data_IF_546515087905
#
_entry.id   IF_546515087905
#
_cell.length_a   1.000
_cell.length_b   1.000
_cell.length_c   1.000
_cell.angle_alpha   90.00
_cell.angle_beta   90.00
_cell.angle_gamma   90.00
#
_symmetry.space_group_name_H-M   'P 1'
#
loop_
_entity.id
_entity.type
_entity.pdbx_description
1 polymer ?
#
# COMPACT_ATOMS: atom_id res chain seq x y z
N UNK A 1 -16.21 24.72 -52.45
CA UNK A 1 -15.27 23.60 -51.48
C UNK A 1 -14.73 24.24 -50.80
N UNK A 2 -15.34 23.99 -49.54
CA UNK A 2 -14.14 24.73 -48.61
C UNK A 2 -13.93 23.42 -47.12
N UNK A 3 -12.64 23.47 -47.22
CA UNK A 3 -11.59 22.16 -45.91
C UNK A 3 -12.09 22.75 -44.68
N UNK A 4 -12.98 21.75 -43.42
CA UNK A 4 -12.92 22.31 -42.48
C UNK A 4 -11.36 22.29 -41.50
N UNK A 5 -11.16 23.08 -41.13
CA UNK A 5 -10.50 23.28 -39.89
C UNK A 5 -10.60 22.75 -39.13
N UNK A 6 -10.25 21.55 -38.00
CA UNK A 6 -10.44 20.78 -36.95
C UNK A 6 -9.73 21.82 -35.76
N UNK A 7 -10.76 22.57 -35.18
CA UNK A 7 -9.97 23.04 -33.86
C UNK A 7 -9.63 21.88 -32.74
N UNK A 8 -9.07 21.66 -32.89
CA UNK A 8 -8.61 20.84 -31.08
C UNK A 8 -8.60 21.49 -30.08
N UNK A 9 -9.81 21.37 -29.55
CA UNK A 9 -10.33 21.64 -28.11
C UNK A 9 -9.09 20.31 -27.39
N UNK A 10 -7.62 20.75 -27.01
CA UNK A 10 -7.10 20.35 -25.72
C UNK A 10 -8.14 20.88 -24.28
N UNK A 11 -8.86 19.74 -24.30
CA UNK A 11 -9.42 19.91 -22.89
C UNK A 11 -7.78 19.54 -21.87
N UNK A 12 -7.70 20.68 -20.96
CA UNK A 12 -6.36 20.63 -19.88
C UNK A 12 -7.23 20.04 -18.85
N UNK A 13 -6.56 18.51 -19.09
CA UNK A 13 -6.32 17.76 -17.87
C UNK A 13 -4.93 18.69 -17.34
N UNK A 14 -3.96 18.98 -16.12
CA UNK A 14 -2.92 19.76 -15.76
C UNK A 14 -2.11 18.11 -15.61
N UNK A 15 -1.73 17.51 -16.53
CA UNK A 15 -0.69 16.25 -16.88
C UNK A 15 0.30 16.89 -16.50
N UNK A 16 1.13 16.70 -15.33
CA UNK A 16 2.36 16.97 -14.62
C UNK A 16 3.61 16.64 -15.94
N UNK A 17 4.56 16.96 -15.97
CA UNK A 17 5.74 16.93 -17.75
C UNK A 17 6.37 15.65 -17.10
N UNK A 18 6.25 15.38 -16.12
CA UNK A 18 6.45 13.27 -16.39
C UNK A 18 5.78 12.47 -16.99
N UNK A 19 4.47 12.82 -17.24
CA UNK A 19 3.42 11.81 -17.95
C UNK A 19 3.60 12.16 -19.49
N UNK A 20 4.06 13.41 -20.06
CA UNK A 20 4.33 13.94 -21.42
C UNK A 20 5.47 13.17 -21.82
N UNK A 21 6.20 12.63 -21.25
CA UNK A 21 7.66 11.96 -21.69
C UNK A 21 7.55 10.40 -21.72
N UNK A 22 6.28 9.91 -21.27
CA UNK A 22 6.21 8.45 -20.87
C UNK A 22 5.56 8.77 -22.84
N UNK A 23 4.65 9.50 -22.78
CA UNK A 23 3.85 9.43 -24.07
C UNK A 23 4.83 9.27 -25.62
N UNK A 24 5.58 10.05 -25.08
CA UNK A 24 6.33 10.42 -26.02
C UNK A 24 7.31 8.84 -26.37
N UNK A 25 8.00 8.15 -25.46
CA UNK A 25 8.49 6.76 -25.70
C UNK A 25 7.80 5.72 -25.77
N UNK A 26 6.74 5.16 -26.17
CA UNK A 26 5.58 4.65 -26.50
C UNK A 26 4.66 5.09 -27.69
N UNK A 27 5.38 6.33 -28.29
CA UNK A 27 4.61 6.81 -30.20
C UNK A 27 5.78 6.14 -30.72
N UNK A 28 6.05 4.41 -31.34
CA UNK A 28 6.20 4.05 -32.51
C UNK A 28 5.57 4.72 -33.22
N UNK A 29 6.66 5.49 -34.10
CA UNK A 29 6.65 5.58 -35.41
C UNK A 29 5.36 5.97 -36.48
N UNK A 30 4.76 6.68 -36.34
CA UNK A 30 3.88 7.03 -38.08
C UNK A 30 2.15 6.21 -37.82
N UNK A 31 2.03 5.87 -36.71
CA UNK A 31 0.36 5.54 -36.84
C UNK A 31 -0.29 6.57 -36.85
N UNK A 32 -1.43 6.58 -37.34
CA UNK A 32 -2.52 8.24 -37.86
C UNK A 32 -3.15 7.70 -36.80
N UNK A 33 -3.38 7.94 -35.38
CA UNK A 33 -3.92 7.53 -34.46
C UNK A 33 -5.41 8.46 -34.65
N UNK A 34 -5.99 7.84 -34.88
CA UNK A 34 -7.47 8.11 -34.95
C UNK A 34 -8.35 8.96 -33.32
N UNK A 35 -8.72 9.70 -33.57
CA UNK A 35 -9.31 10.41 -32.01
C UNK A 35 -9.43 9.68 -31.47
N UNK A 36 -10.26 8.35 -31.46
CA UNK A 36 -10.54 7.03 -31.10
C UNK A 36 -9.91 6.18 -30.04
N UNK A 37 -8.72 6.49 -30.79
CA UNK A 37 -7.55 5.57 -29.71
C UNK A 37 -7.21 6.45 -28.80
N UNK A 38 -7.07 7.80 -28.63
CA UNK A 38 -6.20 8.34 -27.83
C UNK A 38 -7.13 8.40 -26.70
N UNK A 39 -8.79 8.51 -26.57
CA UNK A 39 -9.53 8.14 -25.57
C UNK A 39 -10.06 6.87 -25.32
N UNK A 40 -9.19 5.62 -25.81
CA UNK A 40 -9.49 4.71 -25.34
C UNK A 40 -7.88 4.19 -24.46
N UNK A 41 -6.88 4.72 -25.38
CA UNK A 41 -5.33 4.88 -24.15
C UNK A 41 -5.64 5.82 -23.08
N UNK A 42 -6.03 7.37 -22.97
CA UNK A 42 -6.23 7.80 -21.35
C UNK A 42 -7.47 6.99 -21.14
N UNK A 43 -8.56 6.22 -21.39
CA UNK A 43 -9.04 5.75 -20.51
C UNK A 43 -8.66 4.61 -19.51
N UNK A 44 -7.87 3.62 -20.50
CA UNK A 44 -6.42 2.26 -20.32
C UNK A 44 -6.13 3.23 -18.82
N UNK A 45 -4.98 4.36 -19.69
CA UNK A 45 -4.40 5.29 -18.57
C UNK A 45 -4.99 5.23 -17.29
N UNK A 46 -6.53 6.21 -17.46
CA UNK A 46 -7.21 6.53 -15.96
C UNK A 46 -7.75 5.13 -15.29
N UNK A 47 -7.86 4.13 -16.32
CA UNK A 47 -8.26 2.89 -15.58
C UNK A 47 -7.17 2.28 -14.87
N UNK A 48 -5.78 2.71 -15.28
CA UNK A 48 -4.80 2.08 -14.35
C UNK A 48 -4.71 2.69 -13.15
N UNK A 49 -4.24 4.21 -13.17
CA UNK A 49 -4.67 5.00 -11.86
C UNK A 49 -5.58 4.98 -11.21
N UNK A 50 -6.97 4.37 -11.92
CA UNK A 50 -7.96 4.51 -10.72
C UNK A 50 -8.22 2.43 -10.04
N UNK A 51 -7.83 2.49 -10.79
CA UNK A 51 -7.29 0.82 -10.29
C UNK A 51 -6.04 0.77 -8.95
N UNK A 52 -4.58 1.97 -9.31
CA UNK A 52 -4.20 2.00 -8.50
C UNK A 52 -5.16 2.95 -7.02
N UNK A 53 -5.78 3.58 -7.24
CA UNK A 53 -6.74 4.75 -6.68
C UNK A 53 -7.97 4.34 -6.03
N UNK A 54 -8.35 2.70 -6.11
CA UNK A 54 -9.59 2.22 -5.98
C UNK A 54 -9.16 1.17 -4.73
N UNK A 55 -8.28 1.26 -4.02
CA UNK A 55 -7.96 0.91 -3.09
C UNK A 55 -8.96 1.83 -2.23
N UNK A 56 -10.14 1.36 -1.91
CA UNK A 56 -11.04 2.14 -0.84
C UNK A 56 -10.99 2.58 0.26
N UNK A 57 -9.58 1.71 0.55
CA UNK A 57 -8.61 1.97 2.55
C UNK A 57 -7.53 2.52 2.03
N UNK A 58 -7.40 3.52 1.13
CA UNK A 58 -6.10 4.09 0.87
C UNK A 58 -6.32 6.08 2.27
N UNK A 59 -5.73 5.94 2.59
CA UNK A 59 -5.95 7.32 3.88
C UNK A 59 -6.80 6.28 5.22
N UNK A 60 -6.81 5.13 5.32
CA UNK A 60 -7.06 4.54 6.22
C UNK A 60 -6.13 4.41 7.89
N UNK A 61 -6.64 3.89 8.60
CA UNK A 61 -5.63 4.21 9.44
C UNK A 61 -6.12 3.33 10.41
N UNK A 62 -5.11 2.36 10.91
CA UNK A 62 -4.81 1.76 12.31
C UNK A 62 -4.40 2.12 13.54
N UNK A 63 -4.48 2.26 14.36
CA UNK A 63 -4.04 2.95 15.76
C UNK A 63 -3.52 1.15 16.16
N UNK A 64 -1.72 1.25 16.48
CA UNK A 64 -1.97 -0.03 17.58
C UNK A 64 -2.19 0.70 18.57
N UNK A 65 -2.91 -1.26 19.59
CA UNK A 65 -2.86 -1.02 20.64
C UNK A 65 -1.47 -2.15 21.27
N UNK A 66 -0.94 -1.96 22.06
CA UNK A 66 -0.17 -2.70 22.59
C UNK A 66 -0.76 -4.02 23.24
N UNK A 67 -0.65 -5.34 23.42
CA UNK A 67 -0.88 -6.46 24.11
C UNK A 67 -0.06 -6.80 25.75
N UNK A 68 1.02 -6.26 25.86
CA UNK A 68 1.86 -5.76 26.89
C UNK A 68 2.74 -4.31 26.51
N UNK A 69 3.11 -3.92 28.04
CA UNK A 69 3.81 -2.85 27.76
C UNK A 69 5.35 -3.28 27.44
N UNK A 70 5.73 -4.77 28.05
CA UNK A 70 7.24 -5.09 27.88
C UNK A 70 6.99 -5.17 26.54
N UNK A 71 6.23 -5.30 25.36
CA UNK A 71 6.83 -5.46 23.77
C UNK A 71 6.83 -3.39 23.11
N UNK A 72 6.39 -2.54 23.93
CA UNK A 72 6.53 -1.26 23.63
C UNK A 72 6.17 -0.92 22.52
N UNK A 73 5.04 -2.34 22.05
CA UNK A 73 4.41 -1.86 20.78
C UNK A 73 3.58 -0.36 20.70
N UNK A 74 3.67 0.89 19.90
CA UNK A 74 2.92 1.89 19.61
C UNK A 74 3.00 2.29 17.98
N UNK A 75 2.26 3.50 17.94
CA UNK A 75 2.42 4.47 16.75
C UNK A 75 1.38 3.92 15.58
N UNK A 76 1.08 4.51 14.62
CA UNK A 76 -0.02 4.48 13.84
C UNK A 76 0.28 3.77 12.26
N UNK A 77 -0.34 2.88 11.81
CA UNK A 77 -0.53 2.10 10.60
C UNK A 77 -1.01 3.12 9.64
N UNK A 78 -0.70 3.44 8.27
CA UNK A 78 -1.37 4.52 7.56
C UNK A 78 -1.61 3.70 5.75
N UNK A 79 -2.67 3.26 4.94
CA UNK A 79 -2.39 3.18 3.98
C UNK A 79 -2.00 3.84 3.01
N UNK A 80 -1.22 4.10 2.57
CA UNK A 80 -0.55 4.87 1.70
C UNK A 80 -0.87 4.74 0.46
N UNK A 81 -1.07 3.52 -0.19
CA UNK A 81 -1.83 3.14 -1.80
C UNK A 81 -2.34 1.91 -2.24
N UNK A 82 -2.53 1.21 -2.95
CA UNK A 82 -3.62 -0.35 -2.67
C UNK A 82 -2.36 -1.06 -2.28
N UNK A 83 -0.70 -0.68 -2.66
CA UNK A 83 0.14 -1.94 -2.41
C UNK A 83 0.82 -1.26 -1.46
N UNK A 84 0.85 -0.40 -0.22
CA UNK A 84 2.10 -0.03 0.39
C UNK A 84 1.07 0.51 1.42
N UNK A 85 1.76 0.51 2.66
CA UNK A 85 1.58 1.11 4.38
C UNK A 85 2.67 2.09 4.69
N UNK A 86 2.25 2.93 5.64
CA UNK A 86 3.17 3.10 6.52
C UNK A 86 3.07 3.38 7.91
N UNK A 87 4.11 2.81 8.61
CA UNK A 87 4.15 2.88 9.90
C UNK A 87 4.78 4.17 10.28
N UNK A 88 4.12 5.15 10.68
CA UNK A 88 4.43 6.73 11.98
C UNK A 88 4.61 6.48 13.48
N UNK A 89 5.54 7.13 13.94
CA UNK A 89 5.78 7.29 14.98
C UNK A 89 5.54 6.28 15.63
N UNK A 90 5.83 4.77 14.94
CA UNK A 90 6.13 3.36 15.65
C UNK A 90 7.25 3.10 16.54
N UNK A 91 6.99 2.55 18.01
CA UNK A 91 8.33 1.78 18.64
C UNK A 91 7.71 0.62 18.81
N UNK A 92 8.72 -0.21 19.03
CA UNK A 92 8.85 -1.56 19.51
C UNK A 92 9.81 -1.56 19.78
N UNK A 93 10.43 -2.60 20.71
CA UNK A 93 11.57 -2.56 21.67
C UNK A 93 12.04 -3.39 21.91
N UNK A 94 12.62 -4.73 20.36
CA UNK A 94 13.13 -5.04 19.97
C UNK A 94 12.92 -6.76 20.78
N UNK A 95 12.09 -7.25 21.79
CA UNK A 95 12.38 -8.30 22.75
C UNK A 95 11.87 -9.34 22.69
N UNK A 96 11.01 -9.49 21.15
CA UNK A 96 10.72 -10.71 20.45
C UNK A 96 11.96 -11.33 19.35
N UNK A 97 12.09 -12.78 19.66
CA UNK A 97 13.16 -13.86 19.12
C UNK A 97 12.82 -14.00 17.05
N UNK A 98 11.69 -13.43 16.87
CA UNK A 98 11.33 -13.36 15.49
C UNK A 98 10.21 -13.10 15.24
N UNK A 99 9.98 -11.53 15.34
CA UNK A 99 8.59 -10.30 14.84
C UNK A 99 9.24 -9.56 13.58
N UNK A 100 7.83 -9.85 12.96
CA UNK A 100 7.25 -8.93 11.63
C UNK A 100 6.09 -8.12 11.98
N UNK A 101 6.02 -7.40 10.97
CA UNK A 101 4.39 -6.51 10.94
C UNK A 101 3.59 -7.54 9.95
N UNK A 102 2.25 -8.08 10.01
CA UNK A 102 1.65 -8.80 9.89
C UNK A 102 0.04 -8.01 9.12
N UNK A 103 -0.38 -8.46 8.01
CA UNK A 103 -1.67 -7.86 7.72
C UNK A 103 -2.87 -9.14 7.51
N UNK A 104 -3.92 -8.87 7.77
CA UNK A 104 -4.41 -9.85 8.32
C UNK A 104 -6.68 -9.23 8.04
N UNK A 105 -7.30 -10.38 7.44
CA UNK A 105 -8.55 -10.26 6.90
C UNK A 105 -9.83 -10.05 8.11
N UNK A 106 -9.37 -11.24 9.27
CA UNK A 106 -10.12 -10.82 10.42
C UNK A 106 -9.50 -10.74 11.79
N UNK A 107 -10.85 -9.99 12.91
CA UNK A 107 -10.28 -9.14 13.85
C UNK A 107 -9.62 -10.63 15.00
N UNK A 108 -8.78 -10.38 16.24
CA UNK A 108 -8.61 -11.45 17.01
C UNK A 108 -7.33 -12.53 16.72
N UNK A 109 -7.11 -13.11 18.02
CA UNK A 109 -6.01 -14.10 17.70
C UNK A 109 -5.80 -15.07 16.89
N UNK A 110 -7.43 -15.46 16.91
CA UNK A 110 -7.20 -16.75 15.60
C UNK A 110 -7.08 -16.28 14.44
N UNK A 111 -6.63 -14.80 14.25
CA UNK A 111 -6.32 -14.18 12.16
C UNK A 111 -4.98 -14.38 12.22
N UNK A 112 -3.97 -14.59 13.56
CA UNK A 112 -2.69 -14.17 13.04
C UNK A 112 -2.21 -16.18 12.85
N UNK A 113 -2.38 -16.71 11.92
CA UNK A 113 -1.89 -18.03 12.03
C UNK A 113 -0.40 -18.18 10.69
N UNK A 114 0.94 -17.92 11.55
CA UNK A 114 1.99 -18.69 11.06
C UNK A 114 1.81 -20.35 11.70
N UNK A 115 2.71 -21.74 11.02
CA UNK A 115 4.10 -21.69 10.16
C UNK A 115 3.41 -22.06 8.86
N UNK A 116 2.17 -22.51 8.43
CA UNK A 116 1.70 -22.34 7.37
C UNK A 116 0.12 -23.05 7.12
N UNK A 117 -0.66 -22.33 7.51
CA UNK A 117 -2.27 -22.89 7.38
C UNK A 117 -3.07 -21.75 7.70
N UNK A 118 -2.55 -20.40 6.99
CA UNK A 118 -3.13 -18.65 6.78
C UNK A 118 -4.26 -18.34 7.89
N UNK A 119 -4.09 -17.18 8.21
CA UNK A 119 -4.81 -16.00 8.39
C UNK A 119 -3.66 -14.70 9.00
N UNK A 120 -3.51 -14.25 7.58
CA UNK A 120 -2.01 -13.04 7.88
C UNK A 120 -0.97 -13.35 6.56
N UNK A 121 -0.29 -12.04 6.09
CA UNK A 121 0.64 -12.34 5.52
C UNK A 121 1.45 -10.64 5.85
N UNK A 122 2.88 -11.56 6.03
CA UNK A 122 4.02 -11.46 6.94
C UNK A 122 4.69 -9.77 5.36
N UNK A 123 4.34 -8.92 6.16
CA UNK A 123 4.81 -7.90 5.20
C UNK A 123 6.58 -6.83 5.66
N UNK A 124 6.70 -6.76 6.22
CA UNK A 124 7.92 -6.54 7.12
C UNK A 124 8.40 -7.67 8.27
N UNK A 125 10.00 -7.45 8.04
CA UNK A 125 10.69 -8.71 9.42
C UNK A 125 11.59 -7.30 10.31
N UNK A 126 11.21 -7.67 11.24
CA UNK A 126 12.12 -6.83 12.66
C UNK A 126 13.09 -7.73 12.95
N UNK A 127 13.84 -9.23 12.80
CA UNK A 127 14.70 -9.34 13.01
C UNK A 127 16.31 -8.96 12.43
N UNK A 128 16.21 -8.42 11.17
CA UNK A 128 17.27 -7.81 10.62
C UNK A 128 17.66 -6.54 11.31
N UNK A 129 17.69 -6.17 12.34
CA UNK A 129 17.73 -4.93 12.94
C UNK A 129 18.97 -5.16 13.92
N UNK A 130 19.45 -5.64 14.00
CA UNK A 130 20.79 -6.02 14.76
C UNK A 130 20.76 -5.89 16.27
N UNK A 131 19.07 -6.26 17.19
CA UNK A 131 18.66 -6.15 18.16
C UNK A 131 18.19 -4.87 18.60
N UNK A 132 18.48 -3.53 17.68
CA UNK A 132 17.91 -2.45 18.26
C UNK A 132 16.66 -2.24 18.36
N UNK A 133 15.93 -1.35 19.52
CA UNK A 133 14.38 -1.16 19.30
C UNK A 133 14.08 0.17 18.34
N UNK A 134 12.84 0.07 17.88
CA UNK A 134 12.32 1.08 17.24
C UNK A 134 11.55 1.95 18.11
N UNK A 135 11.93 3.21 18.17
CA UNK A 135 11.35 4.42 19.13
C UNK A 135 11.16 5.67 18.20
N UNK A 136 9.70 5.98 17.45
CA UNK A 136 9.34 6.68 17.43
C UNK A 136 9.66 6.60 15.69
N UNK A 137 9.72 5.57 14.97
CA UNK A 137 10.70 5.88 13.71
C UNK A 137 9.18 6.00 12.59
N UNK A 138 9.50 6.50 11.53
CA UNK A 138 8.69 6.29 10.48
C UNK A 138 9.19 5.24 9.41
N UNK A 139 8.20 4.12 9.17
CA UNK A 139 8.87 3.02 8.13
C UNK A 139 7.51 3.07 6.99
N UNK A 140 8.19 3.27 5.96
CA UNK A 140 7.32 2.96 4.83
C UNK A 140 7.55 1.62 4.84
N UNK A 141 6.38 0.59 3.82
CA UNK A 141 7.09 -0.82 3.72
C UNK A 141 5.87 -1.28 2.11
N UNK A 142 6.13 -1.61 1.60
CA UNK A 142 5.53 -2.17 0.20
C UNK A 142 5.27 -4.15 0.79
N UNK A 143 3.91 -3.32 -0.19
CA UNK A 143 3.80 -4.96 0.01
C UNK A 143 3.88 -6.05 -1.18
N UNK A 144 4.17 -7.47 -0.81
CA UNK A 144 4.98 -8.29 -1.69
C UNK A 144 4.05 -7.77 -3.44
N UNK A 145 4.48 -8.49 -4.07
CA UNK A 145 4.46 -8.16 -5.48
C UNK A 145 2.98 -8.99 -6.09
N UNK A 146 1.79 -8.68 -6.61
CA UNK A 146 0.40 -8.93 -6.72
C UNK A 146 -0.10 -9.10 -5.65
N UNK A 147 0.14 -8.35 -4.02
CA UNK A 147 -1.02 -8.22 -3.14
C UNK A 147 -1.35 -6.59 -3.30
N UNK A 148 -2.64 -6.74 -2.73
CA UNK A 148 -3.27 -5.39 -2.64
C UNK A 148 -3.65 -4.84 -0.87
N UNK A 149 -4.07 -4.37 -0.43
CA UNK A 149 -4.60 -4.02 1.01
C UNK A 149 -5.75 -4.35 1.12
N UNK A 150 -6.54 -4.43 0.06
CA UNK A 150 -7.94 -4.60 -0.04
C UNK A 150 -9.07 -5.62 0.62
N UNK A 151 -7.92 -6.54 0.56
CA UNK A 151 -8.48 -7.87 1.97
C UNK A 151 -8.05 -8.01 3.43
N UNK A 152 -7.17 -7.05 3.40
CA UNK A 152 -6.95 -7.01 5.00
C UNK A 152 -7.28 -5.87 5.50
N UNK A 153 -7.79 -6.27 6.94
CA UNK A 153 -9.16 -5.48 7.69
C UNK A 153 -7.38 -5.01 9.18
N UNK A 154 -7.15 -5.43 9.04
CA UNK A 154 -6.14 -5.48 10.19
C UNK A 154 -4.15 -5.26 10.24
N UNK A 155 -3.67 -4.89 10.85
CA UNK A 155 -2.48 -4.77 11.14
C UNK A 155 -1.65 -5.10 12.84
N UNK A 156 -0.98 -6.46 12.39
CA UNK A 156 -0.26 -6.56 13.85
C UNK A 156 1.03 -6.85 13.61
N UNK A 157 1.60 -6.27 15.11
CA UNK A 157 3.44 -6.81 15.30
C UNK A 157 3.27 -8.09 15.81
N UNK A 158 3.48 -9.31 15.10
CA UNK A 158 3.45 -10.12 15.92
C UNK A 158 4.61 -11.40 15.80
N UNK A 159 5.08 -11.84 16.92
CA UNK A 159 5.98 -12.68 17.10
C UNK A 159 5.83 -14.14 16.46
N UNK A 160 6.74 -14.85 15.10
CA UNK A 160 6.17 -15.81 14.50
C UNK A 160 6.14 -16.94 15.63
N UNK A 161 7.77 -17.05 16.19
CA UNK A 161 8.76 -18.08 16.85
C UNK A 161 7.35 -18.45 18.14
N UNK A 162 7.18 -17.62 18.90
CA UNK A 162 6.48 -17.21 20.11
C UNK A 162 4.64 -17.87 20.03
N UNK A 163 4.06 -17.35 18.67
CA UNK A 163 2.68 -17.05 18.01
C UNK A 163 2.09 -16.50 19.22
N UNK A 164 2.71 -15.10 19.18
CA UNK A 164 1.95 -13.98 20.17
C UNK A 164 1.64 -13.07 19.20
N UNK A 165 0.80 -12.11 19.82
CA UNK A 165 0.58 -10.72 19.31
C UNK A 165 1.58 -9.87 20.53
N UNK A 166 1.93 -9.03 19.95
CA UNK A 166 2.36 -8.25 20.93
C UNK A 166 1.39 -6.69 20.48
N UNK A 167 1.31 -6.38 19.45
CA UNK A 167 0.25 -4.78 19.44
C UNK A 167 -0.63 -5.17 17.71
N UNK A 168 -1.63 -4.70 17.42
CA UNK A 168 -2.41 -5.04 16.29
C UNK A 168 -3.58 -3.37 16.53
N UNK A 169 -3.97 -3.42 15.27
CA UNK A 169 -4.88 -2.11 15.09
C UNK A 169 -5.78 -2.77 13.41
N UNK A 170 -6.91 -1.87 13.74
CA UNK A 170 -7.94 -2.12 12.70
C UNK A 170 -7.84 -1.23 12.18
N UNK A 171 -7.45 -1.27 10.90
CA UNK A 171 -7.70 -0.21 9.98
C UNK A 171 -9.50 0.64 9.87
N UNK A 172 -9.68 1.81 9.87
CA UNK A 172 -10.69 2.50 10.14
C UNK A 172 -10.39 3.71 8.89
N UNK A 173 -11.46 4.12 8.36
CA UNK A 173 -11.70 5.22 7.43
C UNK A 173 -11.19 6.38 8.31
N UNK A 174 -10.52 7.46 7.97
CA UNK A 174 -10.32 8.68 8.69
C UNK A 174 -11.41 9.86 8.17
#
# INVERSE_FOLDING_TARGET
MKTPRILLFIFLVTISGSAIAQIDADLDGNETIDGRDIFAFVAQWQASQVAEATGTQVGWVATLQPMSPTYGVSGTAIVTSATSIRLENFSYLNNGPDVHVYLVTASGDSGFTNQEGTAGLSIFDFSNNNAEPYVGVTQDIELPEGVTIQPYTHVSVWCRLAGVDFGSGKFVPQ
#
